data_IF_493212227792
#
_entry.id   IF_493212227792
#
_cell.length_a   1.000
_cell.length_b   1.000
_cell.length_c   1.000
_cell.angle_alpha   90.00
_cell.angle_beta   90.00
_cell.angle_gamma   90.00
#
_symmetry.space_group_name_H-M   'P 1'
#
loop_
_entity.id
_entity.type
_entity.pdbx_description
1 polymer ?
#
# COMPACT_ATOMS: atom_id res chain seq x y z
N UNK A 1 5.36 13.09 14.49
CA UNK A 1 5.68 14.05 16.21
C UNK A 1 4.76 14.81 16.79
N UNK A 2 4.94 14.67 17.53
CA UNK A 2 3.88 16.23 18.40
C UNK A 2 4.61 16.86 18.43
N UNK A 3 3.58 18.18 18.12
CA UNK A 3 4.35 19.74 18.20
C UNK A 3 4.66 19.92 19.47
N UNK A 4 3.86 19.77 20.93
CA UNK A 4 3.81 19.67 21.98
C UNK A 4 4.13 19.00 22.99
N UNK A 5 5.49 18.32 22.81
CA UNK A 5 6.17 17.43 23.91
C UNK A 5 6.42 17.80 25.02
N UNK A 6 6.12 17.04 26.56
CA UNK A 6 6.21 16.87 27.99
C UNK A 6 7.52 17.54 27.93
N UNK A 7 8.63 17.67 27.34
CA UNK A 7 9.59 17.96 27.62
C UNK A 7 10.16 18.88 26.65
N UNK A 8 9.52 19.47 25.53
CA UNK A 8 9.80 19.99 24.85
C UNK A 8 9.09 20.79 23.60
N UNK A 9 9.38 21.23 22.47
CA UNK A 9 9.07 21.51 21.26
C UNK A 9 9.44 20.51 20.30
N UNK A 10 8.43 19.78 19.40
CA UNK A 10 8.30 18.87 18.18
C UNK A 10 9.26 19.77 17.11
N UNK A 11 8.99 20.55 17.41
CA UNK A 11 10.29 21.42 16.51
C UNK A 11 11.41 21.42 16.56
N UNK A 12 12.15 21.66 17.90
CA UNK A 12 13.60 21.47 18.61
C UNK A 12 13.81 20.03 18.13
N UNK A 13 13.18 18.97 18.31
CA UNK A 13 13.36 17.46 18.25
C UNK A 13 14.05 17.39 16.67
N UNK A 14 12.90 17.80 15.74
CA UNK A 14 13.01 17.37 14.25
C UNK A 14 14.51 18.50 13.92
N UNK A 15 14.97 19.17 14.62
CA UNK A 15 16.25 20.03 14.37
C UNK A 15 17.33 19.21 14.54
N UNK A 16 17.31 18.57 15.63
CA UNK A 16 17.90 17.60 16.65
C UNK A 16 18.31 16.50 15.64
N UNK A 17 16.85 15.60 15.32
CA UNK A 17 17.29 14.87 14.05
C UNK A 17 17.93 14.84 13.21
N UNK A 18 17.84 15.81 12.66
CA UNK A 18 18.24 16.56 10.77
C UNK A 18 19.70 17.03 11.37
N UNK A 19 20.05 17.12 12.58
CA UNK A 19 21.43 17.52 12.95
C UNK A 19 22.10 16.38 13.02
N UNK A 20 21.52 14.97 13.37
CA UNK A 20 22.26 13.93 13.54
C UNK A 20 22.29 13.28 12.52
N UNK A 21 21.39 13.64 11.31
CA UNK A 21 21.15 12.82 9.99
C UNK A 21 20.15 11.87 9.68
N UNK A 22 19.45 12.15 10.86
CA UNK A 22 17.45 11.80 10.30
C UNK A 22 17.16 12.34 8.77
N UNK A 23 17.08 12.17 7.52
CA UNK A 23 16.28 12.79 6.90
C UNK A 23 14.96 11.86 6.61
N UNK A 24 14.36 11.57 7.19
CA UNK A 24 12.92 10.76 7.13
C UNK A 24 11.81 12.12 7.11
N UNK A 25 11.00 12.00 6.39
CA UNK A 25 9.58 12.38 6.31
C UNK A 25 9.34 12.85 7.99
N UNK A 26 8.59 14.03 8.03
CA UNK A 26 8.06 14.31 9.28
C UNK A 26 6.72 15.09 8.88
N UNK A 27 5.64 14.34 10.01
CA UNK A 27 4.19 15.09 9.91
C UNK A 27 4.42 15.39 11.73
N UNK A 28 3.88 16.85 11.38
CA UNK A 28 3.90 17.31 13.00
C UNK A 28 1.62 16.71 13.80
N UNK A 29 1.71 16.41 14.18
CA UNK A 29 0.15 16.39 15.45
C UNK A 29 0.42 17.45 16.35
N UNK A 30 -0.75 18.36 16.16
CA UNK A 30 -0.83 18.93 16.82
C UNK A 30 -2.68 19.53 17.42
N UNK A 31 -2.99 19.78 18.56
CA UNK A 31 -4.50 20.11 18.91
C UNK A 31 -4.56 21.74 18.55
N UNK A 32 -3.63 22.36 18.47
CA UNK A 32 -3.67 23.88 18.34
C UNK A 32 -3.86 24.18 16.54
N UNK A 33 -5.03 24.88 16.08
CA UNK A 33 -5.26 25.42 15.18
C UNK A 33 -4.96 26.74 14.90
N UNK A 34 -3.42 27.61 15.26
CA UNK A 34 -2.64 28.60 15.06
C UNK A 34 -2.22 28.52 13.67
N UNK A 35 -2.59 29.51 12.45
CA UNK A 35 -1.88 29.36 11.45
C UNK A 35 -0.56 29.96 11.70
N UNK A 36 -0.02 30.39 12.24
CA UNK A 36 1.25 30.88 12.45
C UNK A 36 1.97 29.98 12.93
N UNK A 37 1.48 28.92 14.01
CA UNK A 37 2.06 27.94 14.42
C UNK A 37 2.66 26.71 13.18
N UNK A 38 1.18 26.44 13.02
CA UNK A 38 1.29 25.80 11.78
C UNK A 38 2.36 25.96 10.04
N UNK A 39 2.36 27.19 9.74
CA UNK A 39 3.64 28.02 9.18
C UNK A 39 4.81 27.88 10.24
N UNK A 40 5.64 28.12 11.01
CA UNK A 40 6.56 27.66 12.00
C UNK A 40 6.97 26.47 11.66
N UNK A 41 6.04 25.03 11.90
CA UNK A 41 6.26 24.12 11.77
C UNK A 41 6.83 23.45 10.36
N UNK A 42 5.91 24.02 9.25
CA UNK A 42 6.40 23.68 7.76
C UNK A 42 7.90 24.16 7.88
N UNK A 43 8.36 25.60 7.92
CA UNK A 43 9.42 26.15 8.23
C UNK A 43 11.02 25.30 8.95
N UNK A 44 10.19 24.69 9.61
CA UNK A 44 11.42 23.64 10.44
C UNK A 44 11.66 22.45 9.51
N UNK A 45 10.44 22.00 8.80
CA UNK A 45 10.65 20.55 7.70
C UNK A 45 9.52 19.82 7.56
N UNK A 46 8.49 20.50 8.82
CA UNK A 46 7.59 19.11 8.69
C UNK A 46 6.07 19.25 6.93
N UNK A 47 6.14 18.38 6.32
CA UNK A 47 5.61 18.15 5.29
C UNK A 47 4.37 18.47 5.50
N UNK A 48 3.14 18.31 6.95
CA UNK A 48 2.46 18.35 6.79
C UNK A 48 2.10 18.56 8.55
N UNK A 49 1.11 19.21 8.92
CA UNK A 49 0.50 19.51 10.21
C UNK A 49 -1.11 18.39 10.43
N UNK A 50 -1.35 17.75 11.72
CA UNK A 50 -1.86 16.98 11.70
C UNK A 50 -2.85 17.24 12.55
N UNK A 51 -4.38 17.61 12.54
CA UNK A 51 -4.83 18.28 14.11
C UNK A 51 -5.32 16.88 15.10
N UNK A 52 -5.33 16.88 15.96
CA UNK A 52 -5.85 15.98 17.57
C UNK A 52 -7.57 16.01 17.35
N UNK A 53 -8.27 15.41 17.31
CA UNK A 53 -7.88 14.03 17.65
C UNK A 53 -7.64 13.33 16.01
N UNK A 54 -6.55 12.74 15.96
CA UNK A 54 -6.03 12.05 14.65
C UNK A 54 -6.87 11.03 14.29
N UNK A 55 -7.41 10.46 13.24
CA UNK A 55 -8.17 9.27 12.94
C UNK A 55 -7.20 8.67 11.85
N UNK A 56 -7.58 7.35 12.29
CA UNK A 56 -6.77 6.64 11.05
C UNK A 56 -6.79 7.01 9.70
N UNK A 57 -7.87 7.06 9.11
CA UNK A 57 -8.32 7.65 7.93
C UNK A 57 -7.52 9.09 7.89
N UNK A 58 -7.36 9.85 8.57
CA UNK A 58 -6.32 10.97 8.08
C UNK A 58 -4.92 11.09 7.94
N UNK A 59 -4.34 9.93 8.96
CA UNK A 59 -3.07 9.59 8.81
C UNK A 59 -2.63 8.95 7.49
N UNK A 60 -3.52 7.74 7.53
CA UNK A 60 -3.83 6.68 5.80
C UNK A 60 -3.38 8.37 4.72
N UNK A 61 -4.01 9.15 4.61
CA UNK A 61 -4.35 10.35 3.85
C UNK A 61 -3.28 10.99 3.53
N UNK A 62 -2.90 11.48 4.83
CA UNK A 62 -1.06 12.46 4.88
C UNK A 62 -0.27 11.43 4.67
N UNK A 63 -0.04 10.14 5.04
CA UNK A 63 0.99 9.11 4.73
C UNK A 63 1.40 8.82 3.08
N UNK A 64 0.01 8.76 2.36
CA UNK A 64 -0.21 8.83 0.82
C UNK A 64 0.27 9.67 0.22
N UNK A 65 -0.06 10.86 0.94
CA UNK A 65 0.35 11.95 0.05
C UNK A 65 1.58 12.08 0.30
N UNK A 66 2.12 11.89 1.69
CA UNK A 66 3.64 12.32 1.52
C UNK A 66 5.12 11.29 1.64
N UNK A 67 4.16 10.26 1.70
CA UNK A 67 5.42 9.05 1.08
C UNK A 67 5.59 8.77 -0.30
N UNK A 68 6.71 8.27 -0.68
CA UNK A 68 6.55 8.17 -2.14
C UNK A 68 5.90 6.69 -1.90
N UNK A 69 4.85 6.58 -3.23
CA UNK A 69 4.46 5.07 -2.67
C UNK A 69 5.75 4.64 -3.55
N UNK A 70 6.25 3.89 -2.80
CA UNK A 70 7.33 2.85 -2.86
C UNK A 70 5.99 1.55 -4.05
N UNK A 71 5.67 1.78 -5.23
CA UNK A 71 5.27 1.55 -6.02
C UNK A 71 5.66 0.09 -6.02
N UNK A 72 5.24 -1.09 -5.63
CA UNK A 72 5.47 -2.51 -5.25
C UNK A 72 5.88 -2.89 -6.79
N UNK A 73 6.77 -2.96 -6.85
CA UNK A 73 6.84 -3.62 -8.39
C UNK A 73 5.69 -4.68 -8.71
N UNK A 74 5.57 -4.70 -9.72
CA UNK A 74 4.19 -5.42 -10.47
C UNK A 74 4.69 -7.07 -10.16
N UNK A 75 6.20 -6.97 -10.28
CA UNK A 75 6.29 -8.54 -10.49
C UNK A 75 7.99 -8.50 -9.56
N UNK A 76 7.93 -9.11 -8.74
CA UNK A 76 9.21 -9.80 -7.99
C UNK A 76 9.76 -10.93 -8.87
N UNK A 77 10.95 -10.73 -9.61
CA UNK A 77 11.92 -11.56 -10.05
C UNK A 77 12.55 -12.68 -8.73
N UNK A 78 13.26 -12.28 -8.22
CA UNK A 78 14.04 -12.46 -6.86
C UNK A 78 13.09 -13.48 -6.30
N UNK A 79 11.74 -13.35 -6.12
CA UNK A 79 10.82 -14.43 -5.01
C UNK A 79 10.48 -15.67 -5.85
N UNK A 80 9.83 -15.38 -7.72
CA UNK A 80 9.87 -15.60 -8.53
C UNK A 80 10.53 -16.90 -8.83
N UNK A 81 11.96 -16.64 -9.34
CA UNK A 81 12.75 -17.94 -9.54
C UNK A 81 13.34 -18.56 -8.19
N UNK A 82 13.03 -18.31 -6.45
CA UNK A 82 13.52 -19.02 -5.54
C UNK A 82 12.62 -19.75 -5.59
N UNK A 83 11.33 -19.29 -5.59
CA UNK A 83 10.29 -20.61 -5.93
C UNK A 83 9.95 -21.59 -6.95
N UNK A 84 10.62 -21.00 -8.06
CA UNK A 84 10.91 -22.22 -8.77
C UNK A 84 12.19 -22.78 -9.36
N UNK A 85 12.97 -22.60 -8.16
CA UNK A 85 14.68 -23.41 -8.13
C UNK A 85 15.47 -22.78 -8.92
N UNK A 86 15.27 -21.16 -9.60
CA UNK A 86 16.36 -20.78 -10.20
C UNK A 86 16.31 -20.61 -11.63
N UNK A 87 15.03 -21.22 -12.26
CA UNK A 87 14.43 -21.31 -13.51
C UNK A 87 14.09 -20.55 -14.23
N UNK A 88 14.17 -19.39 -14.84
CA UNK A 88 14.10 -18.00 -15.31
C UNK A 88 12.87 -18.70 -16.49
N UNK A 89 13.26 -19.96 -17.35
CA UNK A 89 11.98 -19.98 -18.09
C UNK A 89 11.09 -20.20 -18.11
N UNK A 90 10.87 -21.23 -16.26
CA UNK A 90 9.42 -21.71 -15.85
C UNK A 90 8.97 -19.98 -15.54
N UNK A 91 9.60 -19.29 -14.68
CA UNK A 91 9.00 -18.37 -14.39
C UNK A 91 8.22 -17.39 -15.40
N UNK A 92 8.63 -17.39 -16.78
CA UNK A 92 8.41 -16.80 -17.44
C UNK A 92 6.57 -17.59 -18.67
N UNK A 93 7.12 -19.31 -18.24
CA UNK A 93 6.06 -19.75 -18.48
C UNK A 93 4.70 -19.75 -17.67
N UNK A 94 4.93 -20.09 -16.59
CA UNK A 94 3.95 -19.50 -15.49
C UNK A 94 3.51 -18.31 -15.38
N UNK A 95 4.48 -17.01 -15.31
CA UNK A 95 3.39 -16.02 -16.00
C UNK A 95 2.36 -15.57 -16.89
N UNK A 96 2.77 -16.59 -18.06
CA UNK A 96 2.28 -16.40 -19.60
C UNK A 96 0.86 -16.96 -19.11
N UNK A 97 0.96 -18.19 -18.42
CA UNK A 97 -0.60 -18.73 -17.94
C UNK A 97 -1.10 -18.22 -17.25
N UNK A 98 -0.38 -17.76 -15.99
CA UNK A 98 -1.37 -16.77 -15.39
C UNK A 98 -2.08 -15.83 -15.56
N UNK A 99 -1.29 -14.63 -16.68
CA UNK A 99 -2.04 -13.56 -16.91
C UNK A 99 -2.86 -14.13 -17.46
N UNK A 100 -2.73 -15.06 -18.96
CA UNK A 100 -4.24 -15.55 -19.36
C UNK A 100 -5.40 -16.49 -18.44
N UNK A 101 -5.05 -16.79 -17.48
CA UNK A 101 -6.47 -16.97 -16.47
C UNK A 101 -6.66 -15.95 -15.87
N UNK A 102 -5.89 -14.86 -15.61
CA UNK A 102 -6.42 -13.69 -14.21
C UNK A 102 -7.66 -12.74 -15.23
N UNK A 103 -8.04 -12.81 -16.22
CA UNK A 103 -9.26 -11.97 -17.20
C UNK A 103 -10.41 -13.22 -16.39
N UNK A 104 -10.35 -13.98 -16.52
CA UNK A 104 -11.54 -15.13 -15.79
C UNK A 104 -11.91 -14.98 -14.58
N UNK A 105 -10.69 -14.85 -13.71
CA UNK A 105 -10.63 -14.90 -12.22
C UNK A 105 -11.08 -13.89 -11.59
N UNK A 106 -10.67 -12.85 -12.23
CA UNK A 106 -11.23 -11.63 -11.90
C UNK A 106 -12.61 -11.43 -12.15
N UNK A 107 -13.37 -11.58 -13.40
CA UNK A 107 -14.78 -12.01 -13.30
C UNK A 107 -15.82 -12.29 -12.30
N UNK A 108 -14.92 -13.77 -12.15
CA UNK A 108 -15.61 -14.88 -10.93
C UNK A 108 -15.89 -13.82 -9.77
N UNK A 109 -14.77 -13.67 -9.21
CA UNK A 109 -14.45 -12.21 -7.99
C UNK A 109 -15.84 -10.89 -8.24
N UNK A 110 -15.62 -10.66 -9.03
CA UNK A 110 -16.48 -9.44 -9.49
C UNK A 110 -18.18 -10.28 -9.42
N UNK A 111 -18.55 -11.05 -9.99
CA UNK A 111 -19.97 -11.82 -10.31
C UNK A 111 -20.26 -12.19 -8.84
N UNK A 112 -19.48 -12.39 -7.80
CA UNK A 112 -19.46 -13.00 -6.43
C UNK A 112 -19.79 -11.63 -5.48
N UNK A 113 -19.18 -10.57 -5.91
CA UNK A 113 -19.36 -9.56 -5.37
C UNK A 113 -20.87 -8.17 -5.37
N UNK A 114 -20.86 -8.73 -6.76
CA UNK A 114 -22.09 -8.13 -7.42
C UNK A 114 -23.33 -9.13 -6.87
N UNK A 115 -23.70 -10.21 -6.33
CA UNK A 115 -24.55 -11.11 -5.48
C UNK A 115 -24.30 -10.66 -3.99
N UNK A 116 -23.26 -10.03 -3.44
CA UNK A 116 -22.84 -9.94 -2.24
C UNK A 116 -22.07 -11.40 -1.23
N UNK A 117 -22.35 -12.19 -2.39
CA UNK A 117 -21.59 -13.24 -1.60
C UNK A 117 -19.83 -13.19 -1.25
N UNK A 118 -20.14 -12.50 -0.11
CA UNK A 118 -18.52 -12.93 0.60
C UNK A 118 -17.79 -13.87 0.39
N UNK A 119 -18.51 -15.21 0.96
CA UNK A 119 -17.58 -15.97 1.35
C UNK A 119 -17.15 -16.46 -0.15
N UNK A 120 -17.85 -16.73 -1.30
CA UNK A 120 -16.92 -16.92 -2.63
C UNK A 120 -16.00 -15.64 -2.90
N UNK A 121 -16.82 -14.65 -2.98
CA UNK A 121 -15.02 -13.12 -3.42
C UNK A 121 -13.79 -14.43 -2.08
N UNK A 122 -14.13 -14.68 -0.44
CA UNK A 122 -12.67 -14.69 -0.09
C UNK A 122 -12.54 -16.37 -0.85
N UNK A 123 -12.83 -17.27 -1.46
CA UNK A 123 -12.31 -18.27 -1.65
C UNK A 123 -12.06 -17.98 -3.25
N UNK A 124 -12.11 -17.03 -4.16
CA UNK A 124 -11.64 -17.33 -5.04
C UNK A 124 -10.42 -16.19 -5.21
N UNK A 125 -10.59 -15.26 -3.91
CA UNK A 125 -9.25 -14.20 -3.76
C UNK A 125 -7.85 -15.17 -3.22
N UNK A 126 -8.85 -16.67 -2.39
CA UNK A 126 -7.66 -17.37 -1.36
C UNK A 126 -6.58 -17.94 -2.42
N UNK A 127 -7.72 -18.52 -3.98
CA UNK A 127 -6.55 -19.33 -4.55
C UNK A 127 -5.76 -18.56 -5.41
N UNK A 128 -6.28 -17.02 -5.90
CA UNK A 128 -5.31 -15.94 -6.49
C UNK A 128 -4.30 -15.68 -5.84
N UNK A 129 -4.25 -15.77 -4.60
CA UNK A 129 -2.67 -15.01 -3.28
C UNK A 129 -1.99 -16.42 -3.55
N UNK A 130 -2.46 -17.86 -3.77
CA UNK A 130 -1.47 -18.75 -3.61
C UNK A 130 -0.81 -18.47 -5.11
N UNK A 131 -1.52 -18.46 -6.20
CA UNK A 131 -0.41 -18.56 -7.76
C UNK A 131 0.03 -17.15 -7.74
N UNK A 132 -0.30 -15.68 -7.06
CA UNK A 132 0.46 -14.64 -7.10
C UNK A 132 1.49 -15.08 -6.56
N UNK A 133 1.97 -16.23 -5.54
CA UNK A 133 3.08 -16.27 -5.09
C UNK A 133 4.06 -16.69 -5.83
N UNK A 134 3.71 -17.72 -6.74
CA UNK A 134 4.36 -18.42 -7.40
C UNK A 134 5.11 -17.88 -8.66
N UNK A 135 4.60 -16.69 -9.13
CA UNK A 135 4.75 -16.32 -10.32
C UNK A 135 5.41 -14.37 -9.97
N UNK A 136 5.52 -14.63 -8.73
CA UNK A 136 6.57 -13.51 -7.85
C UNK A 136 5.09 -11.91 -8.07
N UNK A 137 3.90 -12.02 -7.81
CA UNK A 137 2.78 -11.05 -8.60
C UNK A 137 3.02 -9.94 -7.23
N UNK A 138 3.63 -9.41 -6.75
CA UNK A 138 3.52 -8.83 -5.08
C UNK A 138 2.95 -7.83 -4.87
N UNK A 139 2.66 -6.58 -5.96
CA UNK A 139 1.32 -5.93 -5.89
C UNK A 139 0.37 -6.48 -5.93
N UNK A 140 -0.50 -7.50 -6.83
CA UNK A 140 -1.46 -7.94 -6.71
C UNK A 140 -1.65 -8.98 -5.07
N UNK A 141 -1.31 -9.61 -5.00
CA UNK A 141 -0.77 -10.26 -3.83
C UNK A 141 -1.35 -9.58 -2.79
N UNK A 142 -0.36 -8.39 -2.66
CA UNK A 142 -0.95 -7.20 -1.33
C UNK A 142 -2.38 -7.14 -1.60
N UNK A 143 -2.76 -6.23 -2.76
CA UNK A 143 -4.30 -5.78 -2.39
C UNK A 143 -5.36 -6.92 -2.66
N UNK A 144 -5.37 -8.61 -2.97
CA UNK A 144 -5.70 -9.58 -3.05
C UNK A 144 -6.18 -9.81 -1.41
N UNK A 145 -4.92 -9.42 -0.91
CA UNK A 145 -4.85 -10.09 0.43
C UNK A 145 -5.26 -8.90 2.00
N UNK A 146 -5.49 -7.90 1.25
CA UNK A 146 -6.21 -6.47 2.05
C UNK A 146 -7.80 -6.90 1.37
N UNK A 147 -8.01 -7.15 0.14
CA UNK A 147 -9.56 -7.39 0.02
C UNK A 147 -10.41 -8.89 0.49
N UNK A 148 -9.02 -9.44 1.36
CA UNK A 148 -9.63 -10.86 1.86
C UNK A 148 -10.35 -10.81 3.24
N UNK A 149 -9.71 -9.18 3.84
CA UNK A 149 -10.36 -8.54 4.89
C UNK A 149 -11.62 -8.09 5.31
N UNK A 150 -11.84 -7.29 3.57
CA UNK A 150 -13.39 -6.38 3.33
C UNK A 150 -13.48 -6.93 1.91
N UNK A 151 -13.92 -8.48 1.85
CA UNK A 151 -14.27 -8.53 0.35
C UNK A 151 -15.32 -7.71 -0.24
N UNK A 152 -16.34 -7.04 0.13
CA UNK A 152 -17.67 -6.57 -0.19
C UNK A 152 -17.13 -4.88 -0.39
N UNK A 153 -15.94 -4.46 -0.05
CA UNK A 153 -15.20 -2.67 -0.18
C UNK A 153 -14.63 -2.31 -1.51
N UNK A 154 -15.17 -1.74 -2.19
CA UNK A 154 -15.32 -1.15 -3.34
C UNK A 154 -13.91 -0.88 -3.76
N UNK A 155 -13.34 -0.15 -2.68
CA UNK A 155 -11.86 0.39 -2.97
C UNK A 155 -10.90 -1.01 -3.01
N UNK A 156 -10.98 -1.75 -2.10
CA UNK A 156 -10.05 -2.78 -2.24
C UNK A 156 -10.27 -3.51 -3.52
N UNK A 157 -12.11 -3.83 -4.21
CA UNK A 157 -12.07 -4.14 -5.51
C UNK A 157 -10.98 -3.61 -6.48
N UNK A 158 -10.89 -1.91 -6.39
CA UNK A 158 -10.79 -0.92 -7.17
C UNK A 158 -8.96 -1.12 -7.00
N UNK A 159 -8.53 -1.45 -6.00
CA UNK A 159 -6.65 -1.65 -5.76
C UNK A 159 -6.25 -3.30 -6.54
N UNK A 160 -7.56 -4.31 -6.62
CA UNK A 160 -6.79 -5.27 -6.93
C UNK A 160 -7.17 -5.01 -8.79
N UNK A 161 -7.95 -4.60 -9.07
CA UNK A 161 -8.12 -4.48 -10.87
C UNK A 161 -6.78 -3.53 -11.08
N UNK A 162 -6.47 -2.13 -10.41
CA UNK A 162 -5.38 -1.27 -10.58
C UNK A 162 -3.76 -2.53 -10.28
N UNK A 163 -3.70 -3.34 -9.73
CA UNK A 163 -2.75 -3.95 -9.48
C UNK A 163 -2.92 -5.14 -10.82
N UNK A 164 -4.31 -5.58 -11.30
CA UNK A 164 -3.92 -6.72 -12.43
C UNK A 164 -3.33 -5.74 -13.79
N UNK A 165 -4.17 -4.46 -13.87
CA UNK A 165 -3.51 -3.53 -14.76
C UNK A 165 -2.08 -3.62 -15.31
N UNK A 166 -1.37 -3.14 -13.58
CA UNK A 166 0.05 -2.95 -13.63
C UNK A 166 0.84 -4.35 -13.67
N UNK A 167 0.36 -5.59 -13.79
CA UNK A 167 1.32 -6.73 -14.40
C UNK A 167 0.84 -6.92 -15.43
N UNK A 168 0.15 -6.45 -16.60
CA UNK A 168 -0.18 -6.43 -18.04
C UNK A 168 0.90 -5.14 -18.87
N UNK A 169 0.85 -4.37 -17.62
CA UNK A 169 1.54 -3.05 -18.24
C UNK A 169 3.01 -3.19 -18.24
N UNK A 170 3.80 -4.37 -17.36
CA UNK A 170 4.82 -4.84 -17.16
C UNK A 170 5.51 -5.85 -17.38
N UNK A 171 4.78 -6.96 -18.62
CA UNK A 171 5.10 -8.06 -19.07
C UNK A 171 5.46 -7.86 -20.27
#
# INVERSE_FOLDING_TARGET
LDANLPDGSGMVLLQRLRQHGLHAVALAHTADTDPGLHAALREVGFLDVLPKPLTVARLHAALRKHLPTHSVPAWDDAAALAALGGQAAHVQALRGMFLTELPQQQARILAASQRGDAAGVRAELHKLVASCGFVGALALRSAVQQMQASPLDPACMQAVAAAITALHSSA
#
